data_IF_775163291817
#
_entry.id   IF_775163291817
#
_cell.length_a   1.000
_cell.length_b   1.000
_cell.length_c   1.000
_cell.angle_alpha   90.00
_cell.angle_beta   90.00
_cell.angle_gamma   90.00
#
_symmetry.space_group_name_H-M   'P 1'
#
loop_
_entity.id
_entity.type
_entity.pdbx_description
1 polymer ?
#
# COMPACT_ATOMS: atom_id res chain seq x y z
N UNK A 1 2.16 -27.51 -17.55
CA UNK A 1 0.99 -26.74 -16.99
C UNK A 1 1.62 -25.82 -15.78
N UNK A 2 1.96 -26.52 -14.71
CA UNK A 2 3.11 -26.00 -14.02
C UNK A 2 3.73 -24.70 -14.37
N UNK A 3 4.46 -24.61 -14.90
CA UNK A 3 5.41 -23.18 -15.07
C UNK A 3 4.57 -21.77 -16.12
N UNK A 4 3.32 -22.31 -16.27
CA UNK A 4 2.49 -21.56 -16.62
C UNK A 4 1.60 -20.87 -15.53
N UNK A 5 1.65 -21.81 -14.47
CA UNK A 5 1.01 -21.68 -13.01
C UNK A 5 1.98 -20.72 -12.67
N UNK A 6 3.16 -21.12 -12.38
CA UNK A 6 4.27 -20.42 -11.69
C UNK A 6 4.44 -19.45 -12.87
N UNK A 7 3.86 -19.20 -13.64
CA UNK A 7 5.15 -17.45 -14.34
C UNK A 7 4.20 -16.78 -14.23
N UNK A 8 2.78 -17.18 -15.07
CA UNK A 8 1.77 -15.90 -15.11
C UNK A 8 0.39 -16.15 -14.16
N UNK A 9 -0.19 -17.30 -13.45
CA UNK A 9 -0.93 -17.36 -12.71
C UNK A 9 -0.84 -16.06 -11.11
N UNK A 10 0.51 -17.20 -10.46
CA UNK A 10 0.71 -16.38 -9.36
C UNK A 10 1.03 -15.16 -9.21
N UNK A 11 1.79 -14.96 -10.15
CA UNK A 11 2.15 -13.18 -10.16
C UNK A 11 0.87 -12.21 -10.28
N UNK A 12 -0.51 -13.08 -11.22
CA UNK A 12 -1.70 -12.07 -11.07
C UNK A 12 -2.29 -11.97 -9.91
N UNK A 13 -2.12 -13.20 -9.46
CA UNK A 13 -3.26 -13.33 -8.15
C UNK A 13 -2.19 -12.56 -6.98
N UNK A 14 -0.95 -12.85 -6.42
CA UNK A 14 -0.49 -11.54 -6.08
C UNK A 14 -0.80 -10.06 -6.60
N UNK A 15 -0.40 -10.04 -7.52
CA UNK A 15 -1.15 -8.30 -8.23
C UNK A 15 -2.15 -7.99 -7.62
N UNK A 16 -3.65 -8.76 -7.80
CA UNK A 16 -4.93 -8.54 -7.30
C UNK A 16 -4.84 -8.16 -5.82
N UNK A 17 -3.97 -8.86 -5.31
CA UNK A 17 -4.22 -8.90 -3.49
C UNK A 17 -4.35 -7.26 -2.96
N UNK A 18 -3.55 -6.36 -3.13
CA UNK A 18 -3.73 -4.86 -2.99
C UNK A 18 -4.94 -4.14 -3.47
N UNK A 19 -5.27 -4.59 -4.45
CA UNK A 19 -6.60 -3.90 -5.07
C UNK A 19 -8.30 -5.40 -4.48
N UNK A 20 -7.89 -5.83 -4.14
CA UNK A 20 -9.10 -6.99 -3.39
C UNK A 20 -8.86 -6.06 -2.05
N UNK A 21 -7.84 -5.75 -1.16
CA UNK A 21 -7.55 -5.31 -0.03
C UNK A 21 -8.47 -3.97 0.02
N UNK A 22 -7.85 -3.20 -0.95
CA UNK A 22 -8.45 -2.07 -0.93
C UNK A 22 -10.06 -1.88 -0.90
N UNK A 23 -10.39 -2.41 -1.79
CA UNK A 23 -12.03 -2.65 -2.36
C UNK A 23 -12.78 -3.63 -0.72
N UNK A 24 -12.11 -4.45 -0.19
CA UNK A 24 -12.60 -4.48 1.03
C UNK A 24 -12.93 -3.82 2.45
N UNK A 25 -11.91 -3.08 2.30
CA UNK A 25 -11.83 -1.75 3.24
C UNK A 25 -13.10 -0.94 2.93
N UNK A 26 -12.98 -0.78 1.65
CA UNK A 26 -13.83 0.05 1.53
C UNK A 26 -15.21 -0.26 1.07
N UNK A 27 -15.87 -1.50 1.39
CA UNK A 27 -17.04 -1.83 1.18
C UNK A 27 -17.27 -2.72 2.64
N UNK A 28 -16.38 -2.71 4.03
CA UNK A 28 -17.06 -3.05 5.07
C UNK A 28 -17.36 -1.46 5.46
N UNK A 29 -17.16 -0.26 5.09
CA UNK A 29 -17.69 0.71 5.47
C UNK A 29 -18.75 0.72 5.48
N UNK A 30 -19.56 1.25 6.24
CA UNK A 30 -21.01 1.67 6.61
C UNK A 30 -21.36 2.39 5.40
N UNK A 31 -22.78 2.20 4.56
CA UNK A 31 -23.19 3.10 3.28
C UNK A 31 -22.99 4.51 4.03
N UNK A 32 -24.12 4.78 4.79
CA UNK A 32 -24.22 6.08 5.30
C UNK A 32 -22.94 6.84 5.39
N UNK A 33 -22.12 6.08 6.24
CA UNK A 33 -20.80 6.63 6.35
C UNK A 33 -20.30 6.80 5.17
N UNK A 34 -20.27 6.04 4.24
CA UNK A 34 -19.55 6.19 2.62
C UNK A 34 -20.29 7.17 1.91
N UNK A 35 -21.66 7.27 2.07
CA UNK A 35 -22.37 8.53 1.58
C UNK A 35 -21.82 9.81 1.59
N UNK A 36 -21.90 10.54 2.99
CA UNK A 36 -21.38 11.67 3.84
C UNK A 36 -19.86 11.58 3.35
N UNK A 37 -19.08 10.62 3.50
CA UNK A 37 -17.70 10.85 3.23
C UNK A 37 -17.37 11.25 1.83
N UNK A 38 -18.22 10.44 0.84
CA UNK A 38 -17.63 11.09 -0.73
C UNK A 38 -18.50 12.44 -1.06
N UNK A 39 -19.57 12.62 -0.25
CA UNK A 39 -19.97 14.24 -0.17
C UNK A 39 -19.05 15.36 0.11
N UNK A 40 -18.30 15.09 0.98
CA UNK A 40 -17.40 15.88 1.63
C UNK A 40 -16.35 15.85 0.86
N UNK A 41 -15.84 14.67 0.19
CA UNK A 41 -14.38 14.50 -0.36
C UNK A 41 -14.59 15.20 -1.66
N UNK A 42 -16.02 15.05 -2.09
CA UNK A 42 -16.00 16.34 -3.53
C UNK A 42 -16.21 18.25 -3.40
N UNK A 43 -16.06 18.60 -1.62
CA UNK A 43 -16.04 20.25 -1.20
C UNK A 43 -14.38 20.14 -0.60
N UNK A 44 -13.51 19.43 -0.16
CA UNK A 44 -12.53 19.03 0.01
C UNK A 44 -11.18 19.37 -0.06
N UNK A 45 -10.61 20.57 -0.72
CA UNK A 45 -9.09 20.22 -1.90
C UNK A 45 -8.48 19.29 -0.58
N UNK A 46 -8.07 19.17 0.48
CA UNK A 46 -7.17 18.28 1.25
C UNK A 46 -7.49 16.80 1.02
N UNK A 47 -8.86 16.67 0.76
CA UNK A 47 -9.09 15.31 0.86
C UNK A 47 -8.82 14.85 -1.17
N UNK A 48 -9.11 15.94 -1.83
CA UNK A 48 -8.15 15.09 -3.02
C UNK A 48 -6.82 15.34 -3.65
N UNK A 49 -6.61 15.95 -2.70
CA UNK A 49 -4.24 16.00 -2.42
C UNK A 49 -4.19 14.62 -1.95
N UNK A 50 -5.10 14.32 -0.90
CA UNK A 50 -4.51 13.07 -0.10
C UNK A 50 -4.92 11.76 -1.34
N UNK A 51 -6.32 11.65 -1.45
CA UNK A 51 -6.58 10.40 -2.51
C UNK A 51 -6.53 10.49 -3.98
N UNK A 52 -5.99 11.83 -4.72
CA UNK A 52 -5.03 12.24 -5.86
C UNK A 52 -3.69 11.47 -5.84
N UNK A 53 -3.19 11.78 -4.72
CA UNK A 53 -1.95 11.48 -4.69
C UNK A 53 -1.66 10.21 -3.89
N UNK A 54 -2.26 9.18 -3.15
CA UNK A 54 -2.24 8.04 -2.98
C UNK A 54 -2.92 7.15 -3.71
N UNK A 55 -3.53 7.57 -4.95
CA UNK A 55 -4.08 7.18 -5.62
C UNK A 55 -2.84 6.62 -7.10
N UNK A 56 -2.77 7.62 -7.26
CA UNK A 56 -1.47 7.76 -8.49
C UNK A 56 -0.48 7.34 -8.40
N UNK A 57 0.14 7.44 -6.57
CA UNK A 57 1.30 6.60 -5.90
C UNK A 57 0.50 4.97 -6.24
N UNK A 58 -0.73 4.71 -6.21
CA UNK A 58 -1.00 3.21 -6.19
C UNK A 58 -1.31 2.67 -7.04
N UNK A 59 -1.06 3.27 -8.45
CA UNK A 59 -1.34 2.65 -9.95
C UNK A 59 0.28 2.87 -10.30
N UNK A 60 0.85 3.08 -9.70
CA UNK A 60 2.41 3.57 -9.95
C UNK A 60 3.04 2.44 -9.39
N UNK A 61 3.01 1.94 -7.84
CA UNK A 61 3.33 0.95 -7.52
C UNK A 61 2.48 -0.54 -8.12
N UNK A 62 1.24 -0.46 -8.18
CA UNK A 62 0.70 -1.53 -9.22
C UNK A 62 1.51 -2.16 -10.70
N UNK A 63 1.68 -1.10 -11.29
CA UNK A 63 2.73 -1.04 -12.49
C UNK A 63 3.99 -1.96 -11.98
N UNK A 64 4.57 -1.23 -10.83
CA UNK A 64 5.98 -1.71 -10.66
C UNK A 64 5.83 -3.32 -10.43
N UNK A 65 4.79 -3.38 -9.16
CA UNK A 65 4.29 -4.67 -9.21
C UNK A 65 4.61 -5.74 -10.20
N UNK A 66 3.71 -5.41 -11.43
CA UNK A 66 3.48 -6.30 -12.03
C UNK A 66 4.75 -6.40 -12.90
N UNK A 67 5.15 -5.14 -13.01
CA UNK A 67 7.24 -5.84 -13.32
C UNK A 67 7.95 -6.58 -12.79
N UNK A 68 8.20 -5.98 -11.13
CA UNK A 68 8.32 -6.86 -10.88
C UNK A 68 8.24 -8.59 -10.27
N UNK A 69 7.06 -8.52 -10.79
CA UNK A 69 7.09 -10.31 -11.19
C UNK A 69 7.31 -10.78 -11.86
N UNK A 70 7.80 -9.97 -13.31
CA UNK A 70 8.04 -10.86 -14.62
C UNK A 70 9.51 -11.24 -14.56
N UNK A 71 9.30 -12.33 -15.20
CA UNK A 71 10.56 -13.22 -14.87
C UNK A 71 11.59 -12.73 -16.37
N UNK A 72 13.17 -12.59 -15.90
CA UNK A 72 13.95 -12.02 -16.38
C UNK A 72 15.28 -12.95 -15.98
N UNK A 73 15.67 -13.69 -17.16
CA UNK A 73 16.47 -14.25 -17.45
C UNK A 73 16.66 -15.46 -16.03
N UNK A 74 17.38 -15.46 -15.12
CA UNK A 74 17.49 -16.31 -13.83
C UNK A 74 16.54 -16.30 -12.59
N UNK A 75 15.83 -15.19 -12.71
CA UNK A 75 15.15 -14.70 -11.61
C UNK A 75 14.21 -13.98 -12.33
N UNK A 76 13.17 -12.89 -11.07
CA UNK A 76 12.27 -12.20 -10.93
C UNK A 76 13.23 -10.42 -11.33
N UNK A 77 12.72 -9.66 -11.97
CA UNK A 77 13.27 -8.24 -12.45
C UNK A 77 13.38 -7.63 -11.10
N UNK A 78 14.27 -7.24 -10.38
CA UNK A 78 14.23 -6.73 -9.02
C UNK A 78 15.11 -4.76 -9.39
N UNK A 79 14.74 -4.58 -10.44
CA UNK A 79 15.03 -3.02 -10.47
C UNK A 79 13.71 -2.23 -10.11
N UNK A 80 12.15 -3.10 -10.02
CA UNK A 80 11.36 -1.72 -9.02
C UNK A 80 11.30 -1.50 -7.91
N UNK A 81 12.41 -2.76 -7.29
CA UNK A 81 12.03 -2.62 -5.73
C UNK A 81 13.12 -1.53 -5.01
N UNK A 82 13.72 -0.95 -5.60
CA UNK A 82 14.07 0.03 -5.08
C UNK A 82 12.89 1.77 -4.86
N UNK A 83 12.18 2.18 -6.07
CA UNK A 83 11.13 2.47 -6.24
C UNK A 83 9.83 2.01 -5.47
N UNK A 84 9.26 1.12 -5.28
CA UNK A 84 8.46 0.22 -4.49
C UNK A 84 8.60 0.90 -2.99
N UNK A 85 9.82 0.36 -2.37
CA UNK A 85 10.25 0.77 -1.25
C UNK A 85 10.08 2.55 -0.92
N UNK A 86 10.91 3.46 -1.82
CA UNK A 86 10.48 4.45 -1.83
C UNK A 86 9.15 5.20 -1.54
N UNK A 87 8.31 4.78 -2.88
CA UNK A 87 6.95 4.61 -2.12
C UNK A 87 6.05 4.41 -1.32
N UNK A 88 6.51 3.00 -0.75
CA UNK A 88 5.83 2.74 0.58
C UNK A 88 5.90 3.70 1.94
N UNK A 89 7.61 4.33 1.62
CA UNK A 89 7.86 5.12 2.72
C UNK A 89 7.54 6.39 2.23
N UNK A 90 6.93 6.94 1.08
CA UNK A 90 6.66 8.20 0.90
C UNK A 90 5.05 7.91 1.64
N UNK A 91 4.11 6.80 1.28
CA UNK A 91 2.79 6.58 1.74
C UNK A 91 2.98 6.37 3.31
N UNK A 92 4.04 6.56 4.49
CA UNK A 92 4.15 6.87 5.29
C UNK A 92 3.51 8.52 5.71
N UNK A 93 3.89 9.21 4.53
CA UNK A 93 3.27 10.67 5.12
C UNK A 93 2.22 10.96 5.08
N UNK A 94 1.39 10.24 4.53
CA UNK A 94 -0.77 10.48 4.64
C UNK A 94 -1.37 10.35 5.33
N UNK A 95 -1.06 9.81 6.96
CA UNK A 95 -1.59 10.04 7.99
C UNK A 95 -0.82 11.10 8.66
N UNK A 96 0.21 12.00 8.34
CA UNK A 96 0.32 13.36 9.00
C UNK A 96 -0.31 13.99 7.96
N UNK A 97 -0.27 14.04 6.66
CA UNK A 97 -0.83 15.02 5.50
C UNK A 97 -2.67 14.65 6.58
N UNK A 98 -3.01 13.36 6.66
CA UNK A 98 -4.37 13.91 7.16
C UNK A 98 -4.55 14.20 8.55
N UNK A 99 -3.77 14.62 9.15
CA UNK A 99 -3.10 14.99 10.96
C UNK A 99 -3.07 16.44 10.62
N UNK A 100 -2.94 16.95 9.80
CA UNK A 100 -2.43 18.71 9.39
C UNK A 100 -4.03 18.73 8.48
N UNK A 101 -4.73 17.89 8.33
CA UNK A 101 -6.00 18.57 7.94
C UNK A 101 -6.97 18.45 8.95
N UNK A 102 -6.97 17.86 10.29
CA UNK A 102 -7.27 17.92 11.11
C UNK A 102 -6.72 19.14 12.20
N UNK A 103 -5.25 19.44 12.00
CA UNK A 103 -5.58 20.92 12.96
C UNK A 103 -5.68 22.01 11.95
N UNK A 104 -5.72 21.85 10.96
CA UNK A 104 -6.57 23.58 9.93
C UNK A 104 -7.73 23.29 10.03
N UNK A 105 -8.60 21.86 9.96
CA UNK A 105 -10.10 22.22 10.63
C UNK A 105 -10.97 22.86 11.82
N UNK A 106 -9.67 22.34 12.84
CA UNK A 106 -10.27 22.69 14.32
C UNK A 106 -9.69 24.19 14.28
N UNK A 107 -8.39 24.54 14.18
CA UNK A 107 -7.89 26.13 14.11
C UNK A 107 -9.47 27.05 13.22
N UNK A 108 -9.82 26.88 12.30
CA UNK A 108 -10.78 27.12 11.62
C UNK A 108 -12.64 26.86 12.63
N UNK A 109 -12.34 25.97 13.28
CA UNK A 109 -13.32 25.71 14.44
C UNK A 109 -13.55 26.76 15.23
N UNK A 110 -12.22 27.21 16.17
CA UNK A 110 -11.88 28.21 16.84
C UNK A 110 -11.95 28.63 16.98
N UNK A 111 -11.04 29.90 15.74
CA UNK A 111 -11.23 31.16 14.85
C UNK A 111 -12.38 31.56 15.00
N UNK A 112 -13.61 30.70 14.44
CA UNK A 112 -14.75 31.27 14.30
C UNK A 112 -15.84 31.22 15.77
N UNK A 113 -15.41 30.75 17.33
CA UNK A 113 -16.06 30.71 18.10
C UNK A 113 -16.15 32.45 18.68
N UNK A 114 -16.43 33.38 17.97
CA UNK A 114 -16.62 34.58 18.63
C UNK A 114 -17.66 35.18 18.89
N UNK A 115 -19.06 33.97 18.41
CA UNK A 115 -20.42 34.18 18.45
C UNK A 115 -20.84 33.31 18.95
N UNK A 116 -22.37 33.21 19.42
CA UNK A 116 -23.14 32.14 20.37
C UNK A 116 -23.10 30.81 19.39
N UNK A 117 -22.24 29.85 19.50
CA UNK A 117 -21.86 28.42 18.34
C UNK A 117 -22.88 27.66 18.44
N UNK A 118 -23.92 27.08 17.58
CA UNK A 118 -24.48 26.33 17.68
C UNK A 118 -23.86 25.04 18.14
N UNK A 119 -24.28 23.63 18.61
CA UNK A 119 -23.50 22.50 18.59
C UNK A 119 -23.64 21.77 17.13
N UNK A 120 -24.64 22.14 16.04
CA UNK A 120 -24.99 21.73 15.17
C UNK A 120 -23.53 22.53 14.10
N UNK A 121 -23.77 23.56 14.94
CA UNK A 121 -22.41 24.47 13.35
C UNK A 121 -20.29 23.40 14.19
N UNK A 122 -20.62 23.47 15.67
CA UNK A 122 -19.28 22.40 15.76
C UNK A 122 -19.67 21.00 15.03
N UNK A 123 -20.65 19.78 15.38
CA UNK A 123 -20.15 19.65 14.11
C UNK A 123 -19.59 19.45 12.94
N UNK A 124 -20.16 20.36 12.22
CA UNK A 124 -20.26 20.62 10.56
C UNK A 124 -18.66 20.61 10.55
N UNK A 125 -17.98 21.55 11.37
CA UNK A 125 -16.66 21.53 11.50
C UNK A 125 -15.60 20.72 11.47
N UNK A 126 -16.29 19.96 11.92
CA UNK A 126 -15.34 18.91 12.58
C UNK A 126 -14.84 17.85 11.70
N UNK A 127 -16.09 17.91 11.32
CA UNK A 127 -16.38 16.51 10.27
C UNK A 127 -15.73 16.58 8.73
N UNK A 128 -14.84 17.47 8.32
CA UNK A 128 -13.74 17.68 7.38
C UNK A 128 -12.49 17.23 8.33
N UNK A 129 -12.22 17.28 9.39
CA UNK A 129 -11.08 16.58 10.28
C UNK A 129 -10.59 15.46 10.22
N UNK A 130 -12.01 14.69 10.60
CA UNK A 130 -12.66 13.45 10.00
C UNK A 130 -12.23 12.89 8.89
N UNK A 131 -12.61 13.60 7.83
CA UNK A 131 -12.46 12.67 6.26
C UNK A 131 -11.12 12.85 6.18
N UNK A 132 -10.22 14.29 6.78
CA UNK A 132 -8.91 14.20 5.85
C UNK A 132 -8.01 12.69 6.79
N UNK A 133 -8.26 12.83 7.76
CA UNK A 133 -7.73 11.26 8.30
C UNK A 133 -7.97 10.08 8.18
N UNK A 134 -9.01 10.27 8.14
CA UNK A 134 -9.52 8.80 6.91
C UNK A 134 -9.23 8.56 5.65
N UNK A 135 -9.44 9.63 4.77
CA UNK A 135 -7.95 9.63 3.12
C UNK A 135 -6.78 9.60 3.81
N UNK A 136 -6.41 10.09 4.47
CA UNK A 136 -4.50 9.95 5.25
C UNK A 136 -4.59 8.55 5.28
N UNK A 137 -5.07 8.01 6.44
CA UNK A 137 -5.11 6.41 6.63
C UNK A 137 -5.85 5.19 5.79
N UNK A 138 -6.60 5.98 4.92
CA UNK A 138 -7.01 4.34 4.15
C UNK A 138 -5.45 4.46 2.89
N UNK A 139 -5.15 6.19 2.70
CA UNK A 139 -4.31 5.63 1.38
C UNK A 139 -2.41 5.30 1.90
N UNK A 140 -2.27 5.70 3.00
CA UNK A 140 -1.11 5.00 4.01
C UNK A 140 -1.63 3.66 3.32
N UNK A 141 -2.29 2.89 3.87
CA UNK A 141 -2.35 1.61 4.42
C UNK A 141 -2.74 0.53 2.66
N UNK A 142 -3.03 1.09 1.80
CA UNK A 142 -3.26 0.60 0.51
C UNK A 142 -1.87 0.57 -0.20
N UNK A 143 -1.35 1.87 -0.10
CA UNK A 143 0.17 1.93 -0.99
C UNK A 143 1.17 0.89 -0.08
N UNK A 144 1.13 0.46 0.99
CA UNK A 144 1.89 -0.40 1.81
C UNK A 144 2.38 -1.39 1.07
N UNK A 145 0.96 -2.07 0.93
CA UNK A 145 0.34 -3.47 0.68
C UNK A 145 1.50 -3.73 -0.66
N UNK A 146 1.67 -3.21 -2.05
CA UNK A 146 2.13 -3.62 -3.46
C UNK A 146 3.37 -3.77 -3.26
N UNK A 147 4.38 -3.44 -2.08
CA UNK A 147 5.68 -3.68 -1.25
C UNK A 147 5.47 -5.29 -0.79
N UNK A 148 5.13 -5.21 -0.17
CA UNK A 148 4.71 -6.34 0.79
C UNK A 148 4.83 -7.32 0.18
N UNK A 149 3.49 -7.25 -1.04
CA UNK A 149 3.22 -8.11 -1.94
C UNK A 149 4.04 -8.51 -2.66
N UNK A 150 4.93 -8.27 -2.86
CA UNK A 150 6.02 -8.51 -4.07
C UNK A 150 7.07 -9.07 -3.35
N UNK A 151 7.61 -8.61 -2.22
CA UNK A 151 8.72 -9.32 -1.33
C UNK A 151 8.14 -10.81 -0.92
N UNK A 152 7.21 -10.73 -0.49
CA UNK A 152 6.44 -11.93 0.03
C UNK A 152 6.14 -12.91 -1.05
N UNK A 153 5.55 -12.57 -2.28
CA UNK A 153 5.16 -13.09 -3.16
C UNK A 153 5.96 -13.82 -3.93
N UNK A 154 7.31 -13.68 -4.22
CA UNK A 154 8.36 -13.76 -4.93
C UNK A 154 8.63 -15.44 -4.22
N UNK A 155 9.32 -14.78 -3.09
CA UNK A 155 9.65 -15.62 -1.52
C UNK A 155 9.00 -17.54 -2.41
N UNK A 156 7.44 -16.70 -2.05
CA UNK A 156 6.50 -17.67 -1.97
C UNK A 156 6.90 -18.72 -3.27
N UNK A 157 6.43 -17.95 -4.21
CA UNK A 157 6.60 -18.59 -5.68
C UNK A 157 8.41 -19.07 -6.39
N UNK A 158 8.96 -18.79 -5.31
CA UNK A 158 10.65 -19.18 -5.91
C UNK A 158 10.29 -20.70 -4.93
N UNK A 159 10.01 -20.98 -3.73
CA UNK A 159 9.80 -22.03 -2.69
C UNK A 159 9.15 -23.07 -3.54
N UNK A 160 8.06 -22.47 -3.89
CA UNK A 160 7.13 -23.51 -4.67
C UNK A 160 7.63 -23.71 -6.28
N UNK A 161 8.73 -23.40 -6.45
CA UNK A 161 8.69 -23.68 -8.00
C UNK A 161 10.14 -24.45 -7.72
N UNK A 162 10.41 -25.10 -6.36
CA UNK A 162 11.34 -26.20 -5.80
C UNK A 162 12.79 -25.25 -5.68
N UNK A 163 13.14 -24.20 -5.52
CA UNK A 163 14.54 -23.24 -5.63
C UNK A 163 14.98 -23.98 -4.25
N UNK A 164 14.50 -25.23 -3.37
CA UNK A 164 15.95 -25.62 -2.21
C UNK A 164 17.01 -25.66 -2.26
N UNK A 165 17.86 -24.78 -1.98
CA UNK A 165 19.18 -25.25 -1.22
C UNK A 165 19.91 -26.13 -2.09
N UNK A 166 20.19 -25.75 -3.49
CA UNK A 166 21.54 -26.33 -4.42
C UNK A 166 22.88 -25.89 -3.97
N UNK A 167 23.14 -25.41 -2.61
CA UNK A 167 24.45 -24.66 -2.46
C UNK A 167 24.60 -25.40 -1.28
N UNK A 168 24.05 -25.78 0.06
CA UNK A 168 24.41 -26.37 1.11
C UNK A 168 24.59 -28.29 1.11
N UNK A 169 25.60 -28.27 0.18
CA UNK A 169 25.73 -29.92 0.13
C UNK A 169 27.31 -30.04 -0.48
N UNK A 170 28.07 -29.56 -0.34
CA UNK A 170 29.32 -29.72 -1.67
C UNK A 170 30.72 -29.24 -0.56
N UNK A 171 30.83 -29.35 0.84
CA UNK A 171 32.04 -28.81 1.17
C UNK A 171 32.60 -29.55 2.75
N UNK A 172 31.61 -31.04 2.60
CA UNK A 172 31.91 -31.97 3.56
C UNK A 172 31.52 -33.46 2.87
N UNK A 173 32.73 -33.91 1.96
CA UNK A 173 33.18 -35.45 2.01
C UNK A 173 34.62 -35.26 0.99
N UNK A 174 35.71 -35.55 1.57
CA UNK A 174 36.86 -36.53 1.03
C UNK A 174 38.46 -35.88 0.87
N UNK A 175 38.98 -36.46 2.32
CA UNK A 175 40.10 -36.79 3.00
C UNK A 175 40.23 -38.37 2.14
N UNK A 176 41.74 -38.53 2.09
CA UNK A 176 43.07 -38.46 2.87
C UNK A 176 43.91 -38.51 2.45
N UNK A 177 45.22 -38.26 3.21
CA UNK A 177 46.30 -38.78 3.46
C UNK A 177 47.52 -39.12 2.25
N UNK A 178 48.86 -38.73 2.47
CA UNK A 178 50.03 -39.46 1.50
C UNK A 178 51.47 -38.72 2.13
N UNK A 179 51.88 -38.58 3.35
CA UNK A 179 53.19 -38.50 3.34
C UNK A 179 54.54 -38.68 2.63
N UNK A 180 55.60 -37.50 1.94
CA UNK A 180 56.73 -38.42 2.12
C UNK A 180 57.08 -36.96 2.31
#
# INVERSE_FOLDING_TARGET
>A
MRRLLIQLVLPLAFCLVPVMAAVLIAAVIPAEAKSDYLRRVWTSPIDWLILGLGFGMFVTQMLLSWQAFQWRGRSFDERPDRWLSYLAQAAEWFPLLGLIGTVAAILQTFSSINSTVTPQEIIRKYAPAITATGSGLYMALINILPTWVVMVGRELIQTLAGRNDASNGDASSGLPGGGA
#
